data_IF_078790383609
#
_entry.id   IF_078790383609
#
_cell.length_a   1.000
_cell.length_b   1.000
_cell.length_c   1.000
_cell.angle_alpha   90.00
_cell.angle_beta   90.00
_cell.angle_gamma   90.00
#
_symmetry.space_group_name_H-M   'P 1'
#
loop_
_entity.id
_entity.type
_entity.pdbx_description
1 polymer ?
#
# COMPACT_ATOMS: atom_id res chain seq x y z
N UNK A 1 19.95 20.28 -10.32
CA UNK A 1 18.83 20.80 -9.48
C UNK A 1 18.51 19.88 -8.47
N UNK A 2 18.54 20.60 -7.54
CA UNK A 2 18.59 19.83 -6.00
C UNK A 2 17.20 20.16 -5.12
N UNK A 3 16.05 19.57 -5.69
CA UNK A 3 14.83 20.16 -4.89
C UNK A 3 15.29 19.81 -3.25
N UNK A 4 14.69 20.84 -2.54
CA UNK A 4 15.15 21.04 -1.15
C UNK A 4 14.33 20.10 -0.69
N UNK A 5 14.50 18.62 -0.50
CA UNK A 5 13.47 17.58 0.60
C UNK A 5 12.14 17.90 1.75
N UNK A 6 13.96 19.32 2.46
CA UNK A 6 13.02 19.41 4.06
C UNK A 6 12.12 20.42 4.12
N UNK A 7 11.33 21.47 2.97
CA UNK A 7 10.54 22.11 3.08
C UNK A 7 9.04 21.33 2.93
N UNK A 8 9.27 20.05 2.33
CA UNK A 8 7.59 19.11 1.98
C UNK A 8 6.98 19.17 3.22
N UNK A 9 7.68 19.59 4.62
CA UNK A 9 6.74 18.78 5.70
C UNK A 9 6.40 20.53 6.40
N UNK A 10 6.28 21.45 5.76
CA UNK A 10 6.28 22.66 6.19
C UNK A 10 4.66 23.19 5.77
N UNK A 11 4.30 23.00 4.69
CA UNK A 11 3.25 22.95 4.24
C UNK A 11 2.24 21.87 4.67
N UNK A 12 1.49 21.69 5.81
CA UNK A 12 -0.04 21.33 5.94
C UNK A 12 -1.11 22.01 5.39
N UNK A 13 -0.84 21.65 3.62
CA UNK A 13 -1.72 22.42 2.76
C UNK A 13 -3.15 21.59 3.67
N UNK A 14 -3.99 22.39 3.97
CA UNK A 14 -5.53 22.04 4.26
C UNK A 14 -6.74 22.22 3.58
N UNK A 15 -6.50 21.47 2.27
CA UNK A 15 -7.27 21.61 1.19
C UNK A 15 -8.73 20.91 1.50
N UNK A 16 -9.41 22.01 1.24
CA UNK A 16 -10.92 22.04 1.83
C UNK A 16 -11.05 20.70 1.38
N UNK A 17 -12.08 20.07 2.00
CA UNK A 17 -12.66 19.03 0.81
C UNK A 17 -14.44 18.99 1.32
N UNK A 18 -14.92 19.47 0.01
CA UNK A 18 -16.79 19.55 0.11
C UNK A 18 -17.16 17.79 0.08
N UNK A 19 -17.62 17.17 1.09
CA UNK A 19 -18.50 16.19 0.87
C UNK A 19 -20.01 16.10 1.23
N UNK A 20 -20.74 15.58 -0.26
CA UNK A 20 -22.27 15.22 0.01
C UNK A 20 -22.29 13.87 0.94
N UNK A 21 -23.24 14.33 2.26
CA UNK A 21 -23.39 12.61 2.77
C UNK A 21 -24.86 12.77 2.77
N UNK A 22 -25.53 11.60 3.04
CA UNK A 22 -26.48 10.93 3.70
C UNK A 22 -27.31 11.93 4.62
N UNK A 23 -28.39 12.67 4.94
CA UNK A 23 -28.30 12.77 6.19
C UNK A 23 -28.58 12.59 7.24
N UNK A 24 -29.31 10.77 7.16
CA UNK A 24 -29.73 9.81 8.23
C UNK A 24 -27.76 9.41 8.76
N UNK A 25 -27.04 9.11 7.74
CA UNK A 25 -25.52 8.86 8.23
C UNK A 25 -25.28 10.36 8.63
N UNK A 26 -25.44 10.84 8.33
CA UNK A 26 -24.74 12.43 9.05
C UNK A 26 -25.16 12.44 10.55
N UNK A 27 -26.33 12.30 11.01
CA UNK A 27 -26.99 12.31 12.16
C UNK A 27 -26.35 10.83 13.09
N UNK A 28 -25.79 9.94 12.59
CA UNK A 28 -25.63 9.09 13.36
C UNK A 28 -23.67 9.65 13.71
N UNK A 29 -23.15 10.10 12.91
CA UNK A 29 -21.82 10.54 12.91
C UNK A 29 -22.00 11.57 13.70
N UNK A 30 -22.39 12.54 13.57
CA UNK A 30 -22.86 13.48 14.94
C UNK A 30 -22.68 13.03 16.11
N UNK A 31 -23.58 12.21 16.40
CA UNK A 31 -23.67 11.59 17.77
C UNK A 31 -22.58 10.31 17.91
N UNK A 32 -21.83 10.26 17.23
CA UNK A 32 -20.98 9.51 17.51
C UNK A 32 -19.75 10.35 17.81
N UNK A 33 -19.72 11.39 16.78
CA UNK A 33 -18.32 12.23 17.36
C UNK A 33 -18.26 12.80 19.05
N UNK A 34 -20.08 12.72 19.51
CA UNK A 34 -19.85 13.94 20.35
C UNK A 34 -19.69 12.42 21.73
N UNK A 35 -20.21 11.48 21.44
CA UNK A 35 -19.66 10.50 22.29
C UNK A 35 -18.29 10.19 22.38
N UNK A 36 -17.51 10.33 21.48
CA UNK A 36 -16.28 10.59 21.03
C UNK A 36 -15.61 11.32 21.56
N UNK A 37 -16.13 13.00 21.84
CA UNK A 37 -15.34 13.91 22.19
C UNK A 37 -14.71 14.70 21.09
N UNK A 38 -14.63 14.45 19.73
CA UNK A 38 -14.22 14.75 18.45
C UNK A 38 -14.96 15.45 17.50
N UNK A 39 -14.54 16.31 17.13
CA UNK A 39 -14.96 16.64 15.79
C UNK A 39 -15.76 15.61 14.46
N UNK A 40 -17.00 15.79 13.78
CA UNK A 40 -16.60 15.18 12.81
C UNK A 40 -15.73 15.42 11.65
N UNK A 41 -14.98 16.50 11.44
CA UNK A 41 -13.92 16.48 10.48
C UNK A 41 -12.99 15.91 10.83
N UNK A 42 -12.69 15.79 12.28
CA UNK A 42 -11.51 15.23 12.50
C UNK A 42 -11.55 13.56 12.52
N UNK A 43 -12.98 13.23 12.12
CA UNK A 43 -13.44 11.56 12.08
C UNK A 43 -12.57 11.18 10.81
N UNK A 44 -13.16 12.25 10.02
CA UNK A 44 -13.33 12.33 8.25
C UNK A 44 -11.32 12.06 8.10
N UNK A 45 -10.99 13.11 8.89
CA UNK A 45 -9.85 13.48 8.33
C UNK A 45 -8.71 11.73 9.07
N UNK A 46 -8.98 11.63 10.03
CA UNK A 46 -8.64 10.05 10.82
C UNK A 46 -8.81 8.96 9.58
N UNK A 47 -9.70 8.75 9.13
CA UNK A 47 -9.96 7.96 8.14
C UNK A 47 -9.01 7.94 7.05
N UNK A 48 -9.46 9.17 6.31
CA UNK A 48 -8.56 9.65 5.10
C UNK A 48 -6.88 8.87 5.39
N UNK A 49 -6.90 9.90 6.43
CA UNK A 49 -5.11 9.72 7.01
C UNK A 49 -4.72 7.82 6.95
N UNK A 50 -5.88 7.16 7.75
CA UNK A 50 -5.53 5.87 7.55
C UNK A 50 -5.90 5.11 6.14
N UNK A 51 -6.46 5.74 5.22
CA UNK A 51 -6.86 5.22 3.58
C UNK A 51 -5.80 5.11 2.68
N UNK A 52 -4.98 6.85 2.48
CA UNK A 52 -3.57 7.25 1.73
C UNK A 52 -2.72 6.87 2.66
N UNK A 53 -2.92 6.20 4.00
CA UNK A 53 -1.06 5.66 4.15
C UNK A 53 -0.80 4.93 2.75
N UNK A 54 0.16 5.01 2.48
CA UNK A 54 1.36 3.92 1.96
C UNK A 54 1.30 2.62 2.54
N UNK A 55 0.77 1.98 1.53
CA UNK A 55 0.75 0.27 1.63
C UNK A 55 2.43 -0.02 2.21
N UNK A 56 3.06 -0.21 3.26
CA UNK A 56 4.43 -1.26 3.68
C UNK A 56 4.21 -2.41 2.95
N UNK A 57 3.63 -3.17 2.40
CA UNK A 57 3.55 -4.42 2.09
C UNK A 57 4.21 -4.53 0.29
N UNK A 58 5.32 -4.59 0.57
CA UNK A 58 5.47 -4.91 -1.22
C UNK A 58 4.81 -5.48 -1.85
N UNK A 59 3.98 -4.76 -2.98
CA UNK A 59 3.23 -5.07 -4.19
C UNK A 59 3.81 -6.63 -4.61
N UNK A 60 2.70 -7.36 -4.90
CA UNK A 60 3.43 -8.72 -5.65
C UNK A 60 4.80 -9.11 -7.00
N UNK A 61 4.09 -7.25 -7.46
CA UNK A 61 4.85 -7.13 -8.53
C UNK A 61 6.22 -6.45 -8.08
N UNK A 62 5.95 -5.87 -7.45
CA UNK A 62 7.96 -5.52 -6.51
C UNK A 62 8.61 -6.81 -5.82
N UNK A 63 7.30 -7.66 -5.72
CA UNK A 63 8.51 -8.88 -4.91
C UNK A 63 8.75 -9.81 -6.05
N UNK A 64 7.81 -10.10 -7.21
CA UNK A 64 8.70 -10.88 -8.90
C UNK A 64 9.53 -9.94 -9.21
N UNK A 65 9.80 -9.09 -9.01
CA UNK A 65 10.72 -7.87 -9.90
C UNK A 65 12.31 -8.06 -8.72
N UNK A 66 12.09 -8.40 -7.67
CA UNK A 66 12.98 -8.56 -6.84
C UNK A 66 13.48 -10.42 -6.74
N UNK A 67 12.62 -10.84 -7.26
CA UNK A 67 13.40 -12.39 -7.09
C UNK A 67 14.63 -12.22 -8.26
N UNK A 68 15.60 -13.15 -7.79
CA UNK A 68 17.15 -13.38 -8.74
C UNK A 68 16.49 -14.25 -10.15
N UNK A 69 17.23 -13.67 -10.75
CA UNK A 69 17.14 -13.76 -12.13
C UNK A 69 18.03 -15.54 -12.57
N UNK A 70 17.00 -16.51 -12.48
CA UNK A 70 17.71 -17.70 -12.47
C UNK A 70 18.83 -17.53 -13.23
N UNK A 71 20.31 -18.15 -13.18
CA UNK A 71 21.35 -18.42 -14.28
C UNK A 71 20.48 -19.65 -15.37
N UNK A 72 19.80 -19.53 -16.26
CA UNK A 72 19.61 -20.67 -17.45
C UNK A 72 20.12 -19.87 -18.51
N UNK A 73 20.65 -20.86 -19.52
CA UNK A 73 20.68 -20.41 -20.62
C UNK A 73 19.63 -19.97 -21.37
N UNK A 74 19.21 -19.35 -22.58
CA UNK A 74 18.32 -18.88 -23.03
C UNK A 74 17.69 -20.20 -24.05
N UNK A 75 18.30 -21.18 -24.57
CA UNK A 75 18.15 -22.02 -24.94
C UNK A 75 17.54 -23.71 -24.43
N UNK A 76 17.93 -23.51 -23.13
CA UNK A 76 18.16 -24.63 -22.39
C UNK A 76 16.96 -25.13 -22.30
N UNK A 77 16.95 -26.69 -22.19
CA UNK A 77 15.08 -27.54 -22.16
C UNK A 77 15.04 -27.29 -20.45
N UNK A 78 14.17 -26.76 -20.12
CA UNK A 78 13.84 -26.46 -19.22
C UNK A 78 12.96 -27.49 -18.07
N UNK A 79 12.65 -28.69 -18.79
CA UNK A 79 12.20 -29.75 -18.19
C UNK A 79 12.95 -30.79 -17.62
N UNK A 80 14.51 -30.47 -18.93
CA UNK A 80 15.16 -31.42 -18.57
C UNK A 80 16.27 -31.24 -16.88
N UNK A 81 16.30 -29.81 -17.55
CA UNK A 81 17.09 -29.17 -16.08
C UNK A 81 16.23 -29.34 -14.44
N UNK A 82 14.93 -28.82 -14.60
CA UNK A 82 13.91 -29.49 -13.52
C UNK A 82 14.46 -30.86 -13.04
N UNK A 83 14.44 -32.16 -13.97
CA UNK A 83 14.24 -33.39 -13.40
C UNK A 83 15.98 -33.93 -12.82
N UNK A 84 16.61 -32.82 -13.35
CA UNK A 84 18.41 -32.82 -13.28
C UNK A 84 17.95 -32.57 -11.93
N UNK A 85 17.73 -31.03 -11.32
CA UNK A 85 18.14 -30.72 -10.02
C UNK A 85 17.02 -31.61 -8.73
N UNK A 86 15.98 -32.10 -9.13
CA UNK A 86 15.09 -32.93 -8.39
C UNK A 86 15.76 -34.26 -8.04
N UNK A 87 16.65 -34.86 -9.34
CA UNK A 87 17.19 -35.92 -8.98
C UNK A 87 18.03 -35.53 -8.15
N UNK A 88 19.20 -34.63 -8.13
CA UNK A 88 20.42 -34.04 -7.63
C UNK A 88 20.25 -33.54 -5.86
N UNK A 89 18.77 -33.30 -5.96
CA UNK A 89 18.21 -33.08 -4.50
C UNK A 89 18.08 -33.94 -3.59
N UNK A 90 16.74 -34.59 -4.36
CA UNK A 90 16.08 -35.87 -3.54
C UNK A 90 16.32 -37.02 -3.61
N UNK A 91 17.13 -37.70 -4.79
CA UNK A 91 17.78 -38.68 -5.01
C UNK A 91 17.19 -40.15 -5.30
N UNK A 92 16.51 -39.52 -6.98
CA UNK A 92 15.67 -40.92 -7.12
C UNK A 92 16.46 -41.51 -8.40
#
# INVERSE_FOLDING_TARGET
MRIFTEYAYLWELKVRLNITVDEVLLEAIKSYAAIKGVSVSELVENHFRTVARPSRRKNILQLVDKLERPDIAPKADLKDLFYQEQSEKYGF
#
